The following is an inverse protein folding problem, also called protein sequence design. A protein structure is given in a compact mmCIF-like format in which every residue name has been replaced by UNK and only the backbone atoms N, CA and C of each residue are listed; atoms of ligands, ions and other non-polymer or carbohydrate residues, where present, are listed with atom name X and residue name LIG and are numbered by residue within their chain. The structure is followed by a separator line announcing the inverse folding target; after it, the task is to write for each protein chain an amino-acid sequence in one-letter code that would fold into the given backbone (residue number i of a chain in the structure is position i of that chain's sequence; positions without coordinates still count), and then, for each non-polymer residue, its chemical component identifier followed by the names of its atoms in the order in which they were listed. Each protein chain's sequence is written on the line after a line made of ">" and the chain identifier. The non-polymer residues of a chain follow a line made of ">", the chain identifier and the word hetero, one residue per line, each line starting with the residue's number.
data_IF_016669203921
#
_entry.id   IF_016669203921
#
_cell.length_a   1.000
_cell.length_b   1.000
_cell.length_c   1.000
_cell.angle_alpha   90.00
_cell.angle_beta   90.00
_cell.angle_gamma   90.00
#
_symmetry.space_group_name_H-M   'P 1'
#
loop_
_entity.id
_entity.type
_entity.pdbx_description
1 polymer ?
#
# COMPACT_ATOMS: atom_id res chain seq x y z
N UNK A 1 13.68 20.25 23.38
CA UNK A 1 14.66 20.43 23.22
C UNK A 1 15.50 19.17 22.40
N UNK A 2 15.99 19.09 21.32
CA UNK A 2 16.70 18.20 20.35
C UNK A 2 17.97 18.40 20.45
N UNK A 3 19.19 17.52 21.14
CA UNK A 3 20.20 17.39 20.68
C UNK A 3 20.74 17.76 19.61
N UNK A 4 21.90 18.80 19.68
CA UNK A 4 22.47 19.18 19.23
C UNK A 4 23.85 18.69 18.07
N UNK A 5 23.61 16.91 18.78
CA UNK A 5 24.06 16.12 17.87
C UNK A 5 23.91 16.07 16.82
N UNK A 6 23.03 16.26 16.07
CA UNK A 6 22.06 15.95 14.53
C UNK A 6 23.41 16.96 13.83
N UNK A 7 23.81 18.09 14.09
CA UNK A 7 24.25 19.05 13.43
C UNK A 7 25.73 18.62 12.75
N UNK A 8 26.73 17.56 13.01
CA UNK A 8 27.52 17.40 13.08
C UNK A 8 27.87 16.12 12.25
N UNK A 9 27.17 15.81 11.05
CA UNK A 9 27.59 14.74 10.56
C UNK A 9 28.22 14.46 9.06
N UNK A 10 29.16 15.37 8.42
CA UNK A 10 30.16 15.74 7.42
C UNK A 10 31.00 14.79 7.42
N UNK A 11 31.60 14.19 8.53
CA UNK A 11 33.21 13.72 8.13
C UNK A 11 32.98 12.56 8.85
N UNK A 12 32.72 11.63 9.36
CA UNK A 12 33.03 10.48 10.34
C UNK A 12 32.37 9.16 9.58
N UNK A 13 32.52 8.33 8.57
CA UNK A 13 32.06 7.49 8.27
C UNK A 13 31.73 5.96 9.53
N UNK A 14 32.79 5.56 10.35
CA UNK A 14 32.84 5.08 11.51
C UNK A 14 31.33 4.78 12.10
N UNK A 15 30.96 6.23 12.35
CA UNK A 15 29.67 6.58 13.20
C UNK A 15 28.30 5.96 12.37
N UNK A 16 28.55 6.61 10.92
CA UNK A 16 27.43 6.01 10.29
C UNK A 16 27.18 4.63 9.67
N UNK A 17 28.36 3.93 9.51
CA UNK A 17 28.08 2.53 9.68
C UNK A 17 27.50 1.72 11.18
N UNK A 18 28.26 2.41 12.08
CA UNK A 18 27.57 1.97 13.67
C UNK A 18 26.11 2.03 13.92
N UNK A 19 25.74 3.28 13.17
CA UNK A 19 24.22 3.56 12.92
C UNK A 19 23.66 3.26 12.32
N UNK A 20 24.16 2.89 10.97
CA UNK A 20 23.20 1.79 10.19
C UNK A 20 23.17 0.45 10.59
N UNK A 21 23.99 -0.52 11.29
CA UNK A 21 24.12 -1.51 11.71
C UNK A 21 22.93 -1.70 12.90
N UNK A 22 23.12 -1.04 13.79
CA UNK A 22 22.30 -0.33 15.37
C UNK A 22 20.88 -0.59 14.28
N UNK A 23 20.79 0.37 13.43
CA UNK A 23 18.88 0.15 12.75
C UNK A 23 18.50 -1.17 12.18
N UNK A 24 19.90 -2.17 11.28
CA UNK A 24 19.14 -3.02 11.04
C UNK A 24 19.01 -4.04 12.16
N UNK A 25 19.99 -4.23 12.77
CA UNK A 25 19.00 -4.76 14.71
C UNK A 25 18.06 -4.91 15.32
N UNK A 26 17.53 -3.27 15.33
CA UNK A 26 15.91 -3.15 15.62
C UNK A 26 15.01 -3.38 14.22
N UNK A 27 15.54 -3.35 13.55
CA UNK A 27 14.18 -3.68 12.06
C UNK A 27 13.93 -5.30 12.18
N UNK A 28 15.47 -6.06 12.38
CA UNK A 28 15.29 -7.29 12.49
C UNK A 28 14.26 -7.70 13.52
N UNK A 29 14.48 -6.98 14.73
CA UNK A 29 14.55 -8.02 15.93
C UNK A 29 12.79 -7.49 16.12
N UNK A 30 12.12 -6.19 15.10
CA UNK A 30 10.87 -6.02 15.16
C UNK A 30 10.36 -6.70 14.19
N UNK A 31 11.24 -7.10 12.92
CA UNK A 31 10.40 -8.53 12.08
C UNK A 31 10.59 -9.62 12.61
N UNK A 32 11.46 -10.29 13.76
CA UNK A 32 11.21 -11.42 14.54
C UNK A 32 10.22 -11.27 15.60
N UNK A 33 9.61 -10.31 16.21
CA UNK A 33 8.77 -10.41 17.12
C UNK A 33 7.49 -10.20 16.18
N UNK A 34 7.13 -9.54 15.12
CA UNK A 34 6.23 -9.84 14.21
C UNK A 34 6.07 -11.49 13.57
N UNK A 35 6.82 -12.28 13.46
CA UNK A 35 6.66 -13.63 13.20
C UNK A 35 6.61 -14.16 14.56
N UNK A 36 7.03 -14.23 15.42
CA UNK A 36 7.12 -14.86 16.79
C UNK A 36 5.64 -14.69 17.31
N UNK A 37 4.39 -13.95 16.80
CA UNK A 37 3.18 -13.95 17.40
C UNK A 37 2.19 -14.68 16.16
N UNK A 38 2.10 -16.21 15.68
CA UNK A 38 1.68 -16.64 15.02
C UNK A 38 0.03 -16.78 16.00
N UNK A 39 -0.89 -16.41 15.14
CA UNK A 39 -2.40 -16.49 16.30
C UNK A 39 -2.96 -15.62 16.46
N UNK A 40 -2.09 -14.43 16.69
CA UNK A 40 -2.70 -12.80 16.93
C UNK A 40 -2.51 -11.77 15.60
N UNK A 41 -3.14 -12.10 14.77
CA UNK A 41 -2.84 -11.45 13.66
C UNK A 41 -3.15 -9.88 13.55
N UNK A 42 -3.97 -9.51 14.57
CA UNK A 42 -4.04 -7.73 14.60
C UNK A 42 -3.31 -7.60 14.92
N UNK A 43 -2.17 -8.04 15.92
CA UNK A 43 -0.84 -7.70 16.92
C UNK A 43 0.32 -7.48 15.15
N UNK A 44 0.35 -8.70 14.65
CA UNK A 44 1.30 -8.43 13.46
C UNK A 44 1.40 -7.41 12.77
N UNK A 45 0.76 -6.88 12.18
CA UNK A 45 0.19 -5.91 11.56
C UNK A 45 0.53 -4.38 11.94
N UNK A 46 0.07 -4.35 13.58
CA UNK A 46 0.57 -3.42 14.16
C UNK A 46 2.50 -2.78 13.78
N UNK A 47 2.65 -4.13 14.26
CA UNK A 47 4.41 -4.26 14.25
C UNK A 47 4.81 -4.59 13.16
N UNK A 48 4.47 -4.63 12.13
CA UNK A 48 4.79 -4.72 10.35
C UNK A 48 4.10 -2.76 10.34
N UNK A 49 3.40 -1.93 10.68
CA UNK A 49 3.49 -0.63 10.59
C UNK A 49 3.98 -0.14 10.92
N UNK A 50 4.86 -0.10 12.49
CA UNK A 50 5.45 0.32 13.01
C UNK A 50 7.18 0.34 12.25
N UNK A 51 7.12 -0.95 12.02
CA UNK A 51 8.61 -1.22 10.79
C UNK A 51 8.43 -0.68 10.17
N UNK A 52 7.07 -0.73 9.21
CA UNK A 52 7.38 0.36 8.06
C UNK A 52 7.79 1.97 8.32
N UNK A 53 6.99 2.08 9.24
CA UNK A 53 7.05 3.98 9.56
C UNK A 53 8.80 4.17 10.46
N UNK A 54 9.27 3.13 11.26
CA UNK A 54 10.84 2.89 11.62
C UNK A 54 11.71 3.36 10.16
N UNK A 55 11.53 2.09 9.21
CA UNK A 55 11.96 1.93 8.41
C UNK A 55 12.14 3.56 6.95
N UNK A 56 10.79 4.06 7.39
CA UNK A 56 10.49 4.94 6.43
C UNK A 56 11.53 6.43 7.07
N UNK A 57 11.48 6.74 8.30
CA UNK A 57 12.39 7.27 9.27
C UNK A 57 14.00 7.21 8.80
N UNK A 58 14.47 6.64 8.54
CA UNK A 58 16.04 5.95 8.95
C UNK A 58 16.47 6.02 7.46
N UNK A 59 15.17 5.39 6.35
CA UNK A 59 15.89 5.72 5.24
C UNK A 59 16.54 6.88 4.52
N UNK A 60 15.80 8.50 4.96
CA UNK A 60 16.29 9.37 4.54
C UNK A 60 17.58 10.01 4.85
N UNK A 61 18.05 9.08 6.39
CA UNK A 61 19.13 9.50 7.08
C UNK A 61 19.93 8.75 6.28
N UNK A 62 20.27 7.18 6.17
CA UNK A 62 20.82 6.79 5.54
C UNK A 62 21.02 7.21 4.03
N UNK A 63 20.25 7.17 3.06
CA UNK A 63 20.16 8.16 1.67
C UNK A 63 21.02 9.17 1.71
N UNK A 64 20.72 9.79 2.60
CA UNK A 64 21.79 11.31 2.83
C UNK A 64 22.94 10.93 3.12
N UNK A 65 23.19 9.96 4.16
CA UNK A 65 24.73 9.89 4.94
C UNK A 65 25.53 9.06 3.83
N UNK A 66 24.89 8.37 2.95
CA UNK A 66 25.87 7.71 1.68
C UNK A 66 25.90 8.53 0.70
N UNK A 67 24.86 9.44 0.76
CA UNK A 67 25.00 10.76 -0.31
C UNK A 67 25.85 11.90 -0.25
N UNK A 68 26.39 11.89 1.37
CA UNK A 68 27.25 13.17 1.92
C UNK A 68 28.89 12.28 2.44
N UNK A 69 28.47 11.04 2.26
CA UNK A 69 29.84 10.64 2.91
C UNK A 69 30.84 10.12 1.92
N UNK A 70 30.85 10.41 0.97
CA UNK A 70 31.61 10.20 -0.20
C UNK A 70 32.09 11.43 -0.90
N UNK A 71 33.78 12.06 0.22
CA UNK A 71 34.56 13.38 -0.35
C UNK A 71 34.41 12.78 -2.09
N UNK A 72 34.46 13.69 -3.11
CA UNK A 72 34.90 13.40 -4.29
C UNK A 72 36.09 13.61 -4.63
N UNK A 73 37.20 12.05 -4.67
CA UNK A 73 38.92 12.63 -5.51
C UNK A 73 38.47 13.19 -6.56
N UNK A 74 39.17 14.38 -6.80
CA UNK A 74 38.82 15.09 -7.72
C UNK A 74 39.44 14.96 -9.27
N UNK A 75 39.69 13.27 -9.65
CA UNK A 75 40.20 13.30 -10.65
C UNK A 75 39.10 12.40 -11.56
N UNK A 76 38.24 11.23 -10.74
CA UNK A 76 37.11 10.92 -11.90
C UNK A 76 35.98 10.92 -10.90
N UNK A 77 34.57 11.17 -11.68
CA UNK A 77 33.45 11.31 -10.80
C UNK A 77 33.37 9.83 -11.76
N UNK A 78 33.09 8.61 -11.34
CA UNK A 78 32.07 7.73 -10.90
C UNK A 78 30.50 8.15 -10.94
N UNK A 79 29.93 8.11 -11.96
CA UNK A 79 28.48 9.02 -11.30
C UNK A 79 27.85 7.75 -10.36
N UNK A 80 27.74 7.37 -9.10
CA UNK A 80 27.37 6.83 -8.28
C UNK A 80 25.97 6.46 -9.11
N UNK A 81 25.83 4.51 -8.77
CA UNK A 81 24.53 4.20 -9.57
C UNK A 81 23.41 4.51 -8.65
N UNK A 82 22.77 5.53 -8.24
CA UNK A 82 21.52 5.76 -7.79
C UNK A 82 20.09 5.57 -8.77
N UNK A 83 19.44 4.74 -7.69
CA UNK A 83 18.30 4.17 -8.12
C UNK A 83 17.49 5.23 -8.89
N UNK A 84 17.43 4.82 -10.43
CA UNK A 84 16.00 6.32 -11.10
C UNK A 84 15.08 6.48 -10.05
N UNK A 85 14.50 5.80 -9.66
CA UNK A 85 13.16 5.90 -8.74
C UNK A 85 13.46 7.03 -7.70
N UNK A 86 14.57 6.80 -6.74
CA UNK A 86 15.29 7.87 -5.69
C UNK A 86 15.47 9.41 -6.34
N UNK A 87 16.18 9.50 -7.64
CA UNK A 87 16.35 10.08 -8.28
C UNK A 87 15.28 11.15 -8.37
N UNK A 88 14.15 10.28 -9.08
CA UNK A 88 12.92 11.00 -9.56
C UNK A 88 12.03 11.35 -8.19
N UNK A 89 12.05 11.11 -7.46
CA UNK A 89 11.66 11.46 -6.02
C UNK A 89 12.35 12.79 -5.46
N UNK A 90 13.65 12.83 -5.39
CA UNK A 90 14.43 14.01 -5.09
C UNK A 90 14.07 15.22 -6.03
N UNK A 91 14.24 15.25 -7.04
CA UNK A 91 14.14 15.98 -8.40
C UNK A 91 12.83 16.50 -8.30
N UNK A 92 11.61 15.79 -7.95
CA UNK A 92 10.23 16.28 -7.80
C UNK A 92 9.35 16.24 -6.68
N UNK A 93 9.51 15.46 -5.59
CA UNK A 93 8.99 15.29 -4.25
C UNK A 93 9.97 16.26 -3.10
N UNK A 94 11.40 15.68 -3.23
CA UNK A 94 12.33 16.72 -2.29
C UNK A 94 12.35 18.35 -2.17
N UNK A 95 12.02 18.88 -3.69
CA UNK A 95 12.49 20.01 -4.04
C UNK A 95 11.65 21.31 -3.23
N UNK A 96 10.60 20.67 -2.91
CA UNK A 96 9.48 22.09 -2.19
C UNK A 96 9.24 21.18 -0.65
N UNK A 97 9.35 21.88 0.02
CA UNK A 97 8.82 21.60 1.68
C UNK A 97 7.18 20.89 1.85
N UNK A 98 6.53 22.07 0.82
CA UNK A 98 4.91 21.78 0.58
C UNK A 98 4.86 20.30 -0.24
N UNK A 99 5.83 19.46 -0.80
CA UNK A 99 5.10 18.14 -1.99
C UNK A 99 6.13 17.35 -0.67
N UNK A 100 7.18 17.77 -0.21
CA UNK A 100 7.84 17.08 0.69
C UNK A 100 7.15 16.01 1.87
N UNK A 101 6.49 17.14 2.65
CA UNK A 101 5.57 17.25 3.62
C UNK A 101 4.80 15.91 3.12
N UNK A 102 3.54 16.18 1.90
CA UNK A 102 2.68 15.39 1.34
C UNK A 102 3.53 14.28 1.43
N UNK A 103 3.86 13.88 0.20
CA UNK A 103 4.51 12.86 -0.23
C UNK A 103 4.66 11.54 1.35
N UNK A 104 5.59 12.60 2.29
CA UNK A 104 5.52 12.38 3.49
C UNK A 104 4.16 11.60 3.86
N UNK A 105 3.35 12.53 4.31
CA UNK A 105 2.47 12.16 4.98
C UNK A 105 1.44 11.02 4.40
N UNK A 106 1.03 10.79 3.01
CA UNK A 106 0.67 10.01 2.28
C UNK A 106 1.77 8.81 2.80
N UNK A 107 2.75 8.48 2.34
CA UNK A 107 3.41 6.94 3.07
C UNK A 107 2.92 7.18 4.67
N UNK A 108 3.12 7.78 5.25
CA UNK A 108 2.99 7.56 6.80
C UNK A 108 1.57 7.31 6.69
N UNK A 109 0.56 7.61 5.95
CA UNK A 109 -1.15 7.15 6.14
C UNK A 109 -1.26 5.77 4.97
N UNK A 110 -0.69 5.53 3.97
CA UNK A 110 -0.50 4.32 3.42
C UNK A 110 0.00 2.94 4.37
N UNK A 111 1.36 3.05 5.24
CA UNK A 111 1.81 2.31 6.40
C UNK A 111 0.45 2.10 7.54
N UNK A 112 0.09 3.38 7.80
CA UNK A 112 -0.64 3.27 9.00
C UNK A 112 -1.93 2.44 9.03
N UNK A 113 -2.72 2.48 7.49
CA UNK A 113 -3.98 2.26 6.98
C UNK A 113 -4.74 1.33 7.91
N UNK A 114 -3.87 -0.16 7.62
CA UNK A 114 -4.19 -1.59 7.93
C UNK A 114 -4.86 -1.72 9.74
N UNK A 115 -3.87 -0.70 9.99
CA UNK A 115 -3.99 -0.41 11.77
C UNK A 115 -5.50 0.26 12.01
N UNK A 116 -5.32 1.77 11.29
CA UNK A 116 -6.27 2.55 11.18
C UNK A 116 -7.61 2.21 11.15
N UNK A 117 -7.93 1.35 10.31
CA UNK A 117 -8.93 -0.23 9.40
C UNK A 117 -9.36 -1.04 10.73
N UNK A 118 -8.15 -1.49 11.38
CA UNK A 118 -8.39 -2.37 12.52
C UNK A 118 -8.89 -1.83 13.66
N UNK A 119 -8.57 -0.58 14.01
CA UNK A 119 -8.81 -0.06 15.04
C UNK A 119 -9.82 0.77 15.22
N UNK A 120 -10.27 1.20 13.85
CA UNK A 120 -11.81 1.50 13.73
C UNK A 120 -13.19 0.42 14.01
N UNK A 121 -12.87 -1.14 13.18
CA UNK A 121 -13.25 -2.24 13.47
C UNK A 121 -13.84 -2.58 14.76
N UNK A 122 -13.18 -1.98 15.53
CA UNK A 122 -12.78 -2.65 17.09
C UNK A 122 -13.75 -1.53 17.84
N UNK A 123 -13.91 -0.10 17.48
CA UNK A 123 -14.61 1.24 18.42
C UNK A 123 -15.85 1.78 17.65
N UNK A 124 -16.04 1.54 16.33
CA UNK A 124 -17.08 2.23 16.03
C UNK A 124 -18.14 1.35 15.27
N UNK A 125 -19.60 1.70 15.21
CA UNK A 125 -20.32 1.12 14.39
C UNK A 125 -20.35 1.17 13.11
N UNK A 126 -20.86 0.26 12.20
CA UNK A 126 -20.67 0.05 10.73
C UNK A 126 -20.95 1.19 10.26
N UNK A 127 -21.89 1.83 10.26
CA UNK A 127 -22.31 3.23 9.45
C UNK A 127 -20.79 4.08 9.28
N UNK A 128 -20.60 4.30 10.43
CA UNK A 128 -19.31 5.26 10.99
C UNK A 128 -17.44 4.84 10.49
N UNK A 129 -17.84 3.71 10.47
CA UNK A 129 -16.47 2.79 9.82
C UNK A 129 -16.78 3.32 8.17
N UNK A 130 -17.30 3.43 7.59
CA UNK A 130 -17.86 3.46 6.00
C UNK A 130 -17.68 5.26 5.95
N UNK A 131 -17.60 6.14 7.00
CA UNK A 131 -17.50 7.32 6.58
C UNK A 131 -15.97 7.75 7.18
N UNK A 132 -15.71 6.97 7.63
CA UNK A 132 -14.15 7.14 8.26
C UNK A 132 -13.32 6.17 7.21
N UNK A 133 -13.63 5.36 6.73
CA UNK A 133 -12.64 4.71 5.34
C UNK A 133 -13.17 5.99 4.17
N UNK A 134 -14.16 6.15 4.61
CA UNK A 134 -14.24 6.97 3.14
C UNK A 134 -13.45 8.57 3.04
N UNK A 135 -13.03 8.58 4.54
CA UNK A 135 -12.57 10.14 4.41
C UNK A 135 -10.93 9.91 4.83
N UNK A 136 -10.75 8.82 4.93
CA UNK A 136 -9.42 7.99 4.62
C UNK A 136 -8.99 8.16 2.94
N UNK A 137 -9.75 7.66 2.25
CA UNK A 137 -9.63 7.82 0.88
C UNK A 137 -9.71 8.41 0.02
N UNK A 138 -10.26 9.76 0.45
CA UNK A 138 -10.78 11.52 -0.16
C UNK A 138 -9.52 12.16 0.49
N UNK A 139 -8.76 11.85 1.64
CA UNK A 139 -7.42 12.27 2.46
C UNK A 139 -6.56 11.87 1.39
N UNK A 140 -5.98 10.44 1.40
CA UNK A 140 -5.22 10.11 0.17
C UNK A 140 -5.75 10.80 -1.60
N UNK A 141 -6.71 10.70 -1.94
CA UNK A 141 -7.01 11.31 -2.78
C UNK A 141 -6.73 12.84 -3.03
N UNK A 142 -7.44 13.19 -2.29
CA UNK A 142 -6.29 14.79 -2.32
C UNK A 142 -5.42 15.34 -2.48
N UNK A 143 -4.20 14.03 -1.39
CA UNK A 143 -2.94 14.19 -0.67
C UNK A 143 -1.92 13.87 -2.38
N UNK A 144 -2.35 12.91 -2.98
CA UNK A 144 -2.49 12.75 -4.28
C UNK A 144 -2.54 13.00 -5.59
N UNK A 145 -3.94 13.97 -5.48
CA UNK A 145 -4.01 14.77 -6.55
C UNK A 145 -2.84 16.35 -6.24
N UNK A 146 -2.84 16.40 -5.27
CA UNK A 146 -1.82 17.86 -4.65
C UNK A 146 -0.69 17.56 -5.35
N UNK A 147 -0.13 16.40 -4.97
CA UNK A 147 1.12 16.27 -5.91
C UNK A 147 1.20 15.84 -7.13
N UNK A 148 0.31 15.46 -7.61
CA UNK A 148 -0.10 15.21 -9.62
C UNK A 148 -0.02 16.87 -10.13
N UNK A 149 -1.03 17.83 -9.72
CA UNK A 149 -0.60 19.17 -10.13
C UNK A 149 0.75 19.71 -9.71
N UNK A 150 1.45 19.53 -8.62
CA UNK A 150 2.09 20.41 -8.46
C UNK A 150 3.64 19.39 -9.09
N UNK A 151 3.61 18.18 -9.44
CA UNK A 151 4.81 17.87 -10.32
C UNK A 151 4.41 17.94 -11.83
N UNK A 152 3.72 18.95 -12.29
CA UNK A 152 2.69 18.71 -13.53
C UNK A 152 2.73 17.95 -14.63
N UNK A 153 1.45 17.56 -13.76
CA UNK A 153 1.09 16.15 -14.36
C UNK A 153 1.47 15.24 -14.37
N UNK A 154 2.95 14.59 -13.97
CA UNK A 154 3.74 13.64 -14.21
C UNK A 154 2.82 12.43 -13.18
N UNK A 155 2.90 10.93 -13.61
CA UNK A 155 2.73 10.17 -12.67
C UNK A 155 3.24 10.17 -11.65
N UNK A 156 2.07 9.79 -10.48
CA UNK A 156 2.71 9.16 -8.93
C UNK A 156 3.16 8.03 -9.27
N UNK A 157 4.64 7.64 -8.47
CA UNK A 157 4.88 6.34 -8.31
C UNK A 157 4.48 6.52 -6.94
N UNK A 158 4.23 4.98 -6.62
CA UNK A 158 4.49 4.18 -5.24
C UNK A 158 5.48 3.37 -5.15
N UNK A 159 6.08 3.45 -3.97
CA UNK A 159 6.00 4.40 -3.08
C UNK A 159 6.10 5.90 -3.41
N UNK A 160 5.87 6.88 -2.27
CA UNK A 160 6.20 7.96 -2.78
C UNK A 160 6.86 8.28 -1.76
N UNK A 161 8.11 7.97 -1.53
CA UNK A 161 9.28 7.99 -0.50
C UNK A 161 10.48 7.56 -0.61
N UNK A 162 11.44 7.77 -0.15
CA UNK A 162 13.11 7.52 -0.82
C UNK A 162 12.89 5.84 -0.25
N UNK A 163 13.29 5.32 -1.08
CA UNK A 163 13.30 3.78 -0.65
C UNK A 163 14.28 3.00 -0.61
N UNK A 164 15.12 2.42 0.72
CA UNK A 164 16.49 1.69 0.97
C UNK A 164 16.57 1.23 -0.04
N UNK A 165 18.27 1.24 -1.17
CA UNK A 165 18.68 0.22 -1.89
C UNK A 165 19.99 0.25 -1.96
N UNK A 166 20.54 0.32 -0.40
CA UNK A 166 21.75 0.89 0.25
C UNK A 166 22.23 -0.42 1.06
N UNK A 167 23.17 -0.92 0.87
CA UNK A 167 23.58 -1.91 2.30
C UNK A 167 24.33 -1.06 3.69
N UNK A 168 23.23 -1.35 4.20
CA UNK A 168 24.13 -0.67 5.32
C UNK A 168 25.17 -0.68 5.99
N UNK A 169 25.98 -2.19 5.76
CA UNK A 169 27.35 -2.53 6.31
C UNK A 169 28.44 -2.00 5.21
N UNK A 170 27.98 -1.68 4.07
CA UNK A 170 29.01 -1.34 3.30
C UNK A 170 29.01 0.30 2.67
N UNK A 171 27.49 0.69 2.88
CA UNK A 171 27.01 1.90 2.40
C UNK A 171 27.13 1.98 0.43
N UNK A 172 27.12 0.63 0.10
CA UNK A 172 27.14 0.87 -1.28
C UNK A 172 25.59 0.07 -1.93
N UNK A 173 25.41 0.50 -2.75
CA UNK A 173 24.09 0.36 -3.70
C UNK A 173 24.42 -1.33 -3.92
N UNK A 174 23.01 -1.81 -3.20
CA UNK A 174 22.84 -3.56 -3.32
C UNK A 174 21.99 -3.70 -4.63
N UNK A 175 22.66 -4.75 -4.93
CA UNK A 175 21.59 -5.37 -6.06
C UNK A 175 21.34 -6.12 -5.81
N UNK A 176 21.17 -6.81 -4.56
CA UNK A 176 20.85 -8.52 -4.17
C UNK A 176 19.06 -7.44 -3.11
N UNK A 177 18.11 -8.74 -3.81
CA UNK A 177 16.97 -7.82 -2.70
C UNK A 177 17.35 -8.68 -1.96
N UNK A 178 17.34 -7.76 -0.57
CA UNK A 178 17.25 -8.16 0.57
C UNK A 178 15.14 -7.73 0.40
N UNK A 179 14.98 -8.81 0.37
CA UNK A 179 13.33 -9.40 -0.04
C UNK A 179 12.64 -8.71 1.05
N UNK A 180 12.48 -7.58 1.12
CA UNK A 180 11.95 -6.84 2.86
C UNK A 180 9.93 -7.70 2.79
N UNK A 181 10.29 -8.75 3.56
CA UNK A 181 8.68 -9.08 3.61
C UNK A 181 7.67 -8.29 3.91
N UNK A 182 8.02 -6.82 4.47
CA UNK A 182 7.71 -5.31 3.89
C UNK A 182 6.84 -4.84 2.93
N UNK A 183 7.43 -5.58 1.78
CA UNK A 183 7.31 -5.04 0.58
C UNK A 183 6.32 -6.13 -0.29
N UNK A 184 5.70 -6.85 0.54
CA UNK A 184 5.00 -7.75 -0.10
C UNK A 184 3.24 -7.37 0.46
N UNK A 185 2.89 -6.59 0.49
CA UNK A 185 1.88 -5.90 0.89
C UNK A 185 1.30 -5.98 -0.50
N UNK A 186 0.31 -6.91 -0.36
CA UNK A 186 -0.72 -7.30 -1.96
C UNK A 186 -1.86 -6.59 -2.33
N UNK A 187 -1.79 -5.30 -1.14
CA UNK A 187 -3.10 -3.90 -1.28
C UNK A 187 -2.32 -2.99 -2.09
N UNK A 188 -0.83 -2.82 -2.15
CA UNK A 188 -0.03 -1.96 -2.77
C UNK A 188 0.85 -2.56 -3.91
N UNK A 189 1.06 -3.76 -3.80
CA UNK A 189 1.35 -4.28 -5.02
C UNK A 189 3.25 -4.39 -4.72
N UNK A 190 3.76 -4.54 -5.52
CA UNK A 190 5.42 -4.86 -5.22
C UNK A 190 5.84 -3.32 -5.89
N UNK A 191 6.79 -2.57 -5.08
CA UNK A 191 7.16 -1.40 -5.32
C UNK A 191 8.24 -1.43 -6.74
N UNK A 192 8.24 -0.26 -7.29
CA UNK A 192 8.67 0.19 -8.95
C UNK A 192 10.15 -0.36 -8.34
N UNK A 193 10.86 -0.88 -6.79
CA UNK A 193 12.33 -0.99 -7.00
C UNK A 193 12.93 -1.88 -7.30
N UNK A 194 11.97 -2.95 -7.54
CA UNK A 194 12.75 -4.30 -7.38
C UNK A 194 13.43 -5.03 -9.27
N UNK A 195 13.60 -3.32 -9.96
CA UNK A 195 14.48 -3.65 -11.33
C UNK A 195 15.75 -3.86 -11.18
N UNK A 196 16.32 -4.26 -10.96
CA UNK A 196 18.06 -4.17 -11.23
C UNK A 196 18.28 -3.31 -12.75
N UNK A 197 17.54 -3.05 -13.60
CA UNK A 197 17.59 -2.29 -14.88
C UNK A 197 17.78 -0.92 -14.74
N UNK A 198 17.14 -0.32 -13.65
CA UNK A 198 16.71 0.91 -13.11
C UNK A 198 18.00 1.55 -12.19
N UNK A 199 19.01 0.62 -11.94
CA UNK A 199 19.74 1.23 -11.04
C UNK A 199 21.16 1.69 -11.39
N UNK A 200 21.25 1.58 -12.97
CA UNK A 200 22.31 2.71 -13.67
C UNK A 200 22.11 3.04 -14.92
N UNK A 201 20.48 3.03 -14.89
CA UNK A 201 19.76 3.52 -16.29
C UNK A 201 20.13 5.27 -15.77
N UNK A 202 20.79 6.09 -16.63
CA UNK A 202 20.46 7.94 -16.48
C UNK A 202 19.28 8.37 -17.15
N UNK A 203 18.60 7.41 -18.66
CA UNK A 203 17.33 7.86 -19.45
C UNK A 203 16.38 7.69 -18.57
N UNK A 204 16.56 6.70 -17.65
CA UNK A 204 15.08 5.77 -16.98
C UNK A 204 14.55 6.71 -15.87
N UNK A 205 15.36 7.84 -15.68
CA UNK A 205 14.60 8.10 -14.01
C UNK A 205 14.02 9.07 -14.10
N UNK A 206 13.41 9.78 -15.21
CA UNK A 206 12.26 11.02 -14.84
C UNK A 206 10.86 10.29 -16.07
N UNK A 207 10.00 10.84 -15.00
CA UNK A 207 8.41 10.34 -15.52
C UNK A 207 7.78 11.73 -16.37
N UNK A 208 7.13 11.08 -17.46
CA UNK A 208 7.03 12.48 -18.30
C UNK A 208 5.77 12.63 -17.96
N UNK A 209 5.66 14.21 -18.39
CA UNK A 209 4.45 15.01 -18.13
C UNK A 209 3.12 14.18 -19.19
N UNK A 210 2.01 14.34 -18.12
CA UNK A 210 0.75 13.38 -19.16
C UNK A 210 -0.13 14.66 -19.70
N UNK A 211 -0.47 14.74 -20.83
CA UNK A 211 -1.09 15.23 -22.13
C UNK A 211 -1.93 14.78 -22.25
N UNK A 212 -3.68 15.67 -22.68
CA UNK A 212 -4.57 15.53 -23.10
C UNK A 212 -5.67 14.55 -22.33
N UNK A 213 -6.20 13.32 -22.87
CA UNK A 213 -6.68 12.34 -22.40
C UNK A 213 -5.97 11.48 -21.00
N UNK A 214 -4.71 11.93 -21.08
CA UNK A 214 -3.76 11.21 -20.16
C UNK A 214 -3.59 11.69 -18.44
N UNK A 215 -3.95 13.14 -18.62
CA UNK A 215 -4.21 13.32 -17.58
C UNK A 215 -5.36 12.78 -16.73
N UNK A 216 -6.65 12.75 -17.62
CA UNK A 216 -7.87 12.59 -16.98
C UNK A 216 -7.96 11.24 -16.50
N UNK A 217 -6.77 10.31 -17.09
CA UNK A 217 -6.48 8.74 -16.90
C UNK A 217 -6.14 9.01 -15.67
N UNK A 218 -4.94 9.36 -15.33
CA UNK A 218 -4.38 10.03 -14.12
C UNK A 218 -5.36 10.06 -12.81
N UNK A 219 -6.52 10.96 -13.22
CA UNK A 219 -7.37 11.73 -12.50
C UNK A 219 -8.32 10.53 -11.86
N UNK A 220 -8.75 9.87 -12.65
CA UNK A 220 -9.57 8.78 -12.58
C UNK A 220 -8.82 7.70 -12.11
N UNK A 221 -7.48 7.22 -11.98
CA UNK A 221 -6.90 6.18 -11.17
C UNK A 221 -6.83 6.33 -9.91
N UNK A 222 -6.41 7.92 -9.71
CA UNK A 222 -5.88 8.68 -8.01
C UNK A 222 -7.32 8.38 -7.60
N UNK A 223 -8.72 8.92 -7.96
CA UNK A 223 -10.05 8.60 -7.64
C UNK A 223 -10.79 7.69 -7.66
N UNK A 224 -10.29 6.31 -8.32
CA UNK A 224 -11.09 5.26 -8.14
C UNK A 224 -11.36 4.33 -7.02
N UNK A 225 -9.87 4.56 -5.96
CA UNK A 225 -10.97 3.88 -4.51
C UNK A 225 -11.91 4.88 -3.96
N UNK A 226 -11.74 6.23 -3.71
CA UNK A 226 -13.10 6.96 -3.48
C UNK A 226 -14.33 6.93 -3.95
N UNK A 227 -14.03 6.79 -5.57
CA UNK A 227 -15.48 6.52 -5.95
C UNK A 227 -16.09 5.24 -5.67
N UNK A 228 -15.37 3.83 -5.13
CA UNK A 228 -15.84 3.24 -4.81
C UNK A 228 -16.04 2.52 -3.68
N UNK A 229 -15.34 3.72 -2.36
CA UNK A 229 -15.59 3.80 -0.99
C UNK A 229 -17.33 4.46 -1.12
N UNK A 230 -17.50 5.80 -1.89
CA UNK A 230 -18.60 6.10 -1.80
C UNK A 230 -19.53 5.95 -2.21
N UNK A 231 -19.87 4.74 -3.31
CA UNK A 231 -20.40 3.97 -4.37
C UNK A 231 -21.40 2.63 -2.78
N UNK A 232 -20.21 2.38 -2.25
CA UNK A 232 -20.54 1.36 -0.93
C UNK A 232 -21.45 2.03 0.19
N UNK A 233 -20.86 3.13 -0.05
CA UNK A 233 -21.19 3.98 1.18
C UNK A 233 -23.36 4.95 0.56
N UNK A 234 -23.31 5.19 -0.71
CA UNK A 234 -24.69 5.23 -1.10
C UNK A 234 -25.39 4.08 -1.18
N UNK A 235 -24.63 3.24 -1.17
CA UNK A 235 -25.72 1.26 -1.26
C UNK A 235 -26.52 1.05 0.17
N UNK A 236 -25.30 1.66 1.01
CA UNK A 236 -25.76 1.42 2.47
C UNK A 236 -27.09 1.94 2.57
N UNK A 237 -26.95 3.18 2.51
CA UNK A 237 -28.34 4.23 2.55
C UNK A 237 -29.50 4.00 2.36
N UNK A 238 -29.44 2.80 1.64
CA UNK A 238 -30.79 2.32 0.76
C UNK A 238 -31.36 0.68 1.29
N UNK A 239 -30.17 0.35 2.30
CA UNK A 239 -30.49 -0.93 2.92
C UNK A 239 -30.87 -0.71 4.42
N UNK A 240 -30.92 0.68 4.97
CA UNK A 240 -30.72 0.73 6.37
C UNK A 240 -32.70 1.15 6.33
N UNK A 241 -33.22 0.11 6.93
CA UNK A 241 -35.06 0.25 7.22
C UNK A 241 -34.88 1.40 8.26
N UNK A 242 -35.71 2.41 8.25
CA UNK A 242 -36.02 3.09 9.09
C UNK A 242 -36.22 2.38 10.47
N UNK A 243 -35.29 2.93 11.60
CA UNK A 243 -35.72 2.20 13.04
C UNK A 243 -36.46 2.98 13.54
N UNK A 244 -37.72 3.16 12.85
CA UNK A 244 -38.66 3.93 13.76
C UNK A 244 -40.04 3.26 14.39
N UNK A 245 -39.93 1.50 14.42
CA UNK A 245 -41.05 0.81 15.19
C UNK A 245 -40.24 -0.08 15.57
N UNK A 246 -38.88 -0.20 16.35
CA UNK A 246 -38.63 -1.10 17.64
C UNK A 246 -38.52 -0.19 19.54
N UNK A 247 -40.10 0.50 19.33
CA UNK A 247 -39.89 0.53 21.08
C UNK A 247 -41.09 -0.43 21.26
N UNK A 248 -41.06 -0.99 22.10
CA UNK A 248 -42.04 -2.12 23.15
C UNK A 248 -41.17 -3.66 23.75
N UNK A 249 -40.41 -4.15 24.68
CA UNK A 249 -40.31 -5.13 24.97
C UNK A 249 -38.92 -4.93 26.05
N UNK A 250 -39.25 -5.32 27.39
CA UNK A 250 -38.51 -5.21 28.30
C UNK A 250 -37.58 -6.20 28.73
N UNK A 251 -36.44 -5.90 29.19
CA UNK A 251 -35.81 -6.33 30.04
C UNK A 251 -34.75 -7.68 29.93
N UNK A 252 -33.72 -7.33 30.44
CA UNK A 252 -32.62 -8.67 30.82
C UNK A 252 -32.20 -9.10 29.74
N UNK A 253 -31.23 -8.59 28.65
CA UNK A 253 -30.20 -9.15 27.57
C UNK A 253 -29.31 -8.78 27.09
N UNK A 254 -28.80 -7.53 27.71
CA UNK A 254 -27.33 -6.89 26.99
C UNK A 254 -26.23 -7.75 26.20
N UNK A 255 -26.58 -9.00 26.45
CA UNK A 255 -25.25 -9.87 25.85
C UNK A 255 -25.51 -10.58 24.98
N UNK A 256 -27.11 -10.76 24.68
CA UNK A 256 -27.99 -11.24 23.68
C UNK A 256 -28.04 -10.71 22.78
N UNK A 257 -28.50 -9.17 22.65
CA UNK A 257 -28.63 -7.76 22.52
C UNK A 257 -27.47 -7.48 21.42
N UNK A 258 -26.41 -7.87 22.47
CA UNK A 258 -25.34 -7.13 21.55
C UNK A 258 -24.46 -7.94 20.59
N UNK A 259 -25.22 -9.28 21.01
CA UNK A 259 -24.77 -10.83 19.75
C UNK A 259 -25.80 -10.96 18.26
N UNK A 260 -26.70 -10.90 19.06
CA UNK A 260 -27.89 -10.78 17.70
C UNK A 260 -27.63 -9.25 17.15
N UNK A 261 -26.96 -8.09 17.73
CA UNK A 261 -26.70 -6.96 16.86
C UNK A 261 -25.45 -6.68 15.89
N UNK A 262 -24.48 -8.43 16.61
CA UNK A 262 -23.43 -7.90 15.89
C UNK A 262 -23.15 -9.49 14.85
N UNK A 263 -23.89 -10.68 14.95
CA UNK A 263 -24.29 -11.33 14.06
C UNK A 263 -25.24 -10.70 12.67
N UNK A 264 -26.42 -10.08 13.04
CA UNK A 264 -27.18 -9.32 12.01
C UNK A 264 -26.47 -8.29 11.44
N UNK A 265 -25.55 -7.65 12.14
CA UNK A 265 -24.55 -6.60 11.04
C UNK A 265 -23.72 -7.41 10.10
N UNK A 266 -22.70 -8.53 10.65
CA UNK A 266 -22.28 -9.21 10.06
C UNK A 266 -23.25 -9.47 8.37
N UNK A 267 -23.85 -9.81 8.90
CA UNK A 267 -24.84 -11.30 7.92
C UNK A 267 -25.26 -9.43 6.57
N UNK A 268 -25.43 -8.24 6.81
CA UNK A 268 -25.76 -7.15 6.41
C UNK A 268 -24.61 -6.58 5.60
N UNK A 269 -23.49 -6.84 5.69
CA UNK A 269 -21.95 -6.33 5.16
C UNK A 269 -21.76 -7.06 4.43
N UNK A 270 -21.83 -8.63 4.27
CA UNK A 270 -21.55 -9.20 3.81
C UNK A 270 -22.52 -8.97 2.07
N UNK A 271 -23.95 -9.02 2.31
CA UNK A 271 -24.69 -8.46 1.23
C UNK A 271 -24.35 -7.22 0.86
N UNK A 272 -23.89 -6.28 1.15
CA UNK A 272 -23.70 -5.13 0.60
C UNK A 272 -21.95 -5.35 -0.35
N UNK A 273 -21.18 -6.24 0.21
CA UNK A 273 -20.18 -6.70 -0.78
C UNK A 273 -20.45 -7.61 -1.64
N UNK A 274 -21.65 -8.32 -1.72
CA UNK A 274 -21.94 -9.07 -3.00
C UNK A 274 -22.51 -8.10 -3.91
N UNK A 275 -23.10 -6.65 -3.58
CA UNK A 275 -23.53 -5.32 -4.77
C UNK A 275 -22.55 -5.31 -5.94
N UNK A 276 -23.09 -6.15 -6.98
CA UNK A 276 -22.33 -5.35 -8.36
C UNK A 276 -21.54 -4.36 -8.71
N UNK A 277 -22.31 -3.27 -8.30
CA UNK A 277 -22.71 -1.62 -8.76
C UNK A 277 -21.37 -1.18 -8.17
N UNK A 278 -21.10 -1.25 -6.90
CA UNK A 278 -19.60 -0.25 -6.90
C UNK A 278 -18.41 -0.94 -7.19
N UNK A 279 -18.47 -2.54 -7.82
CA UNK A 279 -17.38 -3.58 -8.18
C UNK A 279 -17.29 -3.02 -9.71
N UNK A 280 -18.40 -2.98 -10.64
CA UNK A 280 -18.80 -2.65 -11.88
C UNK A 280 -18.01 -1.01 -12.04
N UNK A 281 -18.46 -0.27 -11.32
CA UNK A 281 -17.77 1.00 -11.50
C UNK A 281 -16.78 1.38 -11.61
N UNK A 282 -16.40 0.81 -10.56
CA UNK A 282 -14.48 0.75 -9.95
C UNK A 282 -13.73 -0.08 -11.30
N UNK A 283 -14.44 -1.30 -11.66
CA UNK A 283 -13.55 -1.33 -12.53
C UNK A 283 -13.63 -0.70 -14.05
N UNK A 284 -14.92 -0.21 -14.31
CA UNK A 284 -15.46 0.86 -15.23
C UNK A 284 -14.05 1.85 -15.22
N UNK A 285 -13.96 2.81 -14.11
CA UNK A 285 -12.98 4.14 -13.87
C UNK A 285 -11.69 2.82 -14.00
N UNK A 286 -11.39 2.05 -13.82
CA UNK A 286 -9.95 1.27 -14.08
C UNK A 286 -9.81 1.46 -15.60
N UNK A 287 -10.59 0.92 -16.42
CA UNK A 287 -10.47 0.55 -17.78
C UNK A 287 -10.57 1.48 -18.28
N UNK A 288 -11.57 2.62 -18.38
CA UNK A 288 -11.49 4.39 -18.46
C UNK A 288 -9.77 4.39 -18.52
N UNK A 289 -9.45 4.82 -17.73
CA UNK A 289 -8.35 5.55 -17.20
C UNK A 289 -7.22 4.79 -17.69
N UNK A 290 -7.00 3.07 -18.26
CA UNK A 290 -6.02 3.13 -18.82
C UNK A 290 -6.31 3.05 -20.63
N UNK A 291 -7.27 3.45 -20.98
CA UNK A 291 -7.41 3.98 -22.42
C UNK A 291 -7.16 5.49 -22.73
N UNK A 292 -7.66 5.70 -21.55
CA UNK A 292 -6.57 7.32 -21.55
C UNK A 292 -5.81 7.49 -21.62
N UNK A 293 -5.04 6.88 -21.15
CA UNK A 293 -3.12 6.50 -20.84
C UNK A 293 -2.41 6.00 -21.87
N UNK A 294 -3.52 5.31 -22.84
CA UNK A 294 -2.97 3.81 -23.68
C UNK A 294 -1.63 4.16 -24.97
N UNK A 295 -1.95 5.59 -25.33
CA UNK A 295 -1.21 6.70 -26.58
C UNK A 295 -0.32 7.23 -25.70
N UNK A 296 0.24 7.40 -24.44
CA UNK A 296 1.15 7.92 -24.15
C UNK A 296 2.80 7.06 -24.10
N UNK A 297 3.86 7.48 -23.97
CA UNK A 297 5.30 6.68 -24.36
C UNK A 297 5.64 6.58 -22.89
N UNK A 298 5.55 5.58 -22.52
CA UNK A 298 5.73 5.26 -21.16
C UNK A 298 7.66 5.49 -20.52
N UNK A 299 8.21 6.20 -19.80
CA UNK A 299 9.87 5.91 -19.80
C UNK A 299 9.78 4.38 -18.60
N UNK A 300 10.98 3.63 -18.16
CA UNK A 300 11.06 2.54 -17.31
C UNK A 300 10.53 2.48 -16.25
N UNK A 301 10.64 3.85 -15.62
CA UNK A 301 10.16 4.40 -13.85
C UNK A 301 8.07 3.77 -14.45
N UNK A 302 7.88 4.65 -15.61
CA UNK A 302 6.05 4.26 -15.94
C UNK A 302 5.89 2.95 -16.01
N UNK A 303 6.47 1.83 -16.99
CA UNK A 303 6.34 0.60 -17.21
C UNK A 303 6.26 0.02 -15.57
N UNK A 304 7.33 0.19 -14.75
CA UNK A 304 7.07 -1.04 -13.58
C UNK A 304 5.96 -0.36 -12.55
N UNK A 305 5.32 1.28 -12.71
CA UNK A 305 4.54 1.56 -11.63
C UNK A 305 3.34 1.04 -12.57
N UNK A 306 3.71 0.95 -13.89
CA UNK A 306 2.22 0.26 -14.66
C UNK A 306 2.14 -0.95 -14.64
N UNK A 307 3.15 -1.71 -14.26
CA UNK A 307 3.11 -3.44 -14.07
C UNK A 307 2.45 -3.39 -12.87
N UNK A 308 2.58 -2.71 -11.84
CA UNK A 308 2.21 -2.58 -10.33
C UNK A 308 0.76 -2.45 -10.37
N UNK A 309 -0.21 -1.34 -11.18
CA UNK A 309 -1.49 -1.49 -10.89
C UNK A 309 -1.84 -2.45 -11.93
N UNK A 310 -1.25 -3.20 -13.11
CA UNK A 310 -2.06 -4.06 -13.33
C UNK A 310 -1.98 -5.46 -12.73
N UNK A 311 -0.57 -5.48 -11.71
CA UNK A 311 -1.33 -6.93 -10.70
C UNK A 311 -1.98 -6.48 -10.00
N UNK A 312 -2.10 -5.20 -9.45
CA UNK A 312 -3.51 -4.57 -8.37
C UNK A 312 -4.98 -4.82 -9.33
N UNK A 313 -5.26 -4.51 -10.38
CA UNK A 313 -6.61 -4.90 -11.23
C UNK A 313 -6.25 -6.71 -11.11
N UNK A 314 -5.45 -7.27 -11.70
CA UNK A 314 -5.47 -8.59 -11.31
C UNK A 314 -6.04 -9.05 -9.96
N UNK A 315 -5.64 -8.64 -8.66
CA UNK A 315 -5.89 -8.71 -7.20
C UNK A 315 -7.43 -8.31 -7.14
N UNK A 316 -7.93 -7.15 -8.07
CA UNK A 316 -9.03 -6.91 -8.10
C UNK A 316 -10.20 -7.65 -8.34
N UNK A 317 -9.89 -8.78 -9.06
CA UNK A 317 -10.84 -10.07 -9.21
C UNK A 317 -11.09 -10.73 -8.62
N UNK A 318 -10.10 -10.52 -7.05
CA UNK A 318 -9.89 -11.61 -6.39
C UNK A 318 -10.95 -10.39 -4.92
N UNK A 319 -11.97 -9.90 -5.22
CA UNK A 319 -12.76 -9.45 -4.83
C UNK A 319 -13.85 -9.51 -4.82
N UNK A 320 -15.21 -9.70 -3.57
CA UNK A 320 -16.62 -9.62 -4.09
C UNK A 320 -17.17 -8.52 -4.99
N UNK A 321 -18.38 -9.03 -5.10
CA UNK A 321 -18.95 -10.44 -5.71
C UNK A 321 -17.92 -11.17 -6.55
N UNK A 322 -17.25 -11.08 -7.26
CA UNK A 322 -16.57 -11.50 -8.24
C UNK A 322 -15.75 -12.93 -7.78
N UNK A 323 -15.36 -13.29 -6.44
CA UNK A 323 -14.74 -13.77 -6.06
C UNK A 323 -15.43 -15.27 -5.59
N UNK A 324 -16.73 -14.61 -5.12
CA UNK A 324 -17.56 -15.62 -4.52
C UNK A 324 -18.49 -16.40 -5.17
N UNK A 325 -18.73 -15.59 -6.76
CA UNK A 325 -19.82 -16.18 -7.60
C UNK A 325 -18.73 -16.99 -8.72
N UNK A 326 -17.55 -16.53 -8.84
CA UNK A 326 -16.78 -17.29 -9.71
C UNK A 326 -15.24 -18.06 -9.36
N UNK A 327 -14.97 -17.22 -8.46
CA UNK A 327 -13.34 -17.59 -8.11
C UNK A 327 -13.15 -18.69 -6.96
N UNK A 328 -14.05 -18.45 -6.24
CA UNK A 328 -14.14 -19.68 -4.98
C UNK A 328 -14.90 -20.89 -5.33
N UNK A 329 -15.75 -21.36 -6.11
CA UNK A 329 -16.33 -22.35 -6.53
C UNK A 329 -15.13 -23.19 -7.32
N UNK A 330 -14.26 -22.56 -8.37
CA UNK A 330 -13.19 -23.12 -9.05
C UNK A 330 -12.52 -23.38 -8.36
N UNK A 331 -12.08 -22.76 -7.26
CA UNK A 331 -11.02 -23.08 -6.52
C UNK A 331 -11.44 -24.47 -5.25
N UNK A 332 -12.80 -24.07 -5.07
CA UNK A 332 -13.32 -25.08 -4.49
C UNK A 332 -12.77 -26.82 -5.22
N UNK A 333 -13.86 -26.36 -6.43
CA UNK A 333 -13.46 -27.70 -7.18
C UNK A 333 -12.14 -27.94 -7.30
N UNK A 334 -10.90 -27.27 -7.71
CA UNK A 334 -9.89 -27.22 -8.39
C UNK A 334 -9.10 -28.16 -6.78
N UNK A 335 -9.50 -27.85 -5.25
CA UNK A 335 -8.83 -28.20 -4.29
C UNK A 335 -9.65 -30.02 -3.97
N UNK A 336 -10.68 -30.10 -4.79
CA UNK A 336 -11.60 -31.55 -4.22
C UNK A 336 -11.17 -32.03 -5.02
N UNK A 337 -10.77 -31.83 -6.25
CA UNK A 337 -10.51 -32.55 -7.35
C UNK A 337 -8.98 -32.56 -7.12
N UNK A 338 -7.94 -32.30 -6.51
CA UNK A 338 -6.82 -32.86 -6.58
C UNK A 338 -6.32 -33.13 -5.31
N UNK A 339 -7.06 -33.38 -4.13
CA UNK A 339 -7.13 -33.72 -2.89
C UNK A 339 -6.66 -35.35 -3.20
N UNK A 340 -6.70 -35.83 -4.61
CA UNK A 340 -6.82 -37.49 -4.52
C UNK A 340 -5.35 -37.67 -5.02
N UNK A 341 -4.72 -36.29 -5.43
CA UNK A 341 -2.82 -36.79 -6.10
C UNK A 341 -1.72 -36.27 -5.06
N UNK A 342 -0.86 -37.02 -4.72
CA UNK A 342 0.08 -36.76 -3.53
C UNK A 342 1.00 -35.57 -3.83
N UNK A 343 1.03 -35.26 -5.22
CA UNK A 343 2.19 -33.70 -5.59
C UNK A 343 1.34 -32.97 -5.86
N UNK A 344 -0.01 -32.53 -6.19
CA UNK A 344 -0.53 -31.52 -6.05
C UNK A 344 -1.81 -31.64 -4.89
N UNK A 345 -1.64 -32.45 -3.99
CA UNK A 345 -2.38 -32.09 -2.63
C UNK A 345 -1.88 -31.14 -2.17
N UNK A 346 -0.27 -31.25 -2.08
CA UNK A 346 0.57 -29.89 -1.07
C UNK A 346 0.52 -28.39 -1.65
N UNK A 347 -0.30 -28.41 -3.14
CA UNK A 347 0.00 -27.48 -3.52
C UNK A 347 -1.83 -26.34 -3.77
N UNK A 348 -3.08 -27.51 -2.94
CA UNK A 348 -4.24 -27.40 -2.78
C UNK A 348 -4.41 -26.99 -1.52
N UNK A 349 -3.35 -27.59 -0.59
CA UNK A 349 -3.18 -27.15 0.71
C UNK A 349 -2.98 -26.14 1.31
N UNK A 350 -1.56 -25.63 0.54
CA UNK A 350 -1.19 -24.33 0.65
C UNK A 350 -2.13 -23.29 -0.29
N UNK A 351 -2.77 -23.49 -1.12
CA UNK A 351 -3.92 -22.18 -1.41
C UNK A 351 -5.01 -22.49 -0.43
N UNK A 352 -5.48 -23.49 0.21
CA UNK A 352 -6.57 -23.45 1.12
C UNK A 352 -5.97 -22.67 2.46
N UNK A 353 -4.73 -22.90 2.82
CA UNK A 353 -4.16 -22.07 3.92
C UNK A 353 -4.53 -20.39 3.42
N UNK A 354 -3.91 -20.06 2.16
CA UNK A 354 -4.31 -18.94 1.37
C UNK A 354 -5.29 -18.35 1.48
N UNK A 355 -6.76 -18.87 1.41
CA UNK A 355 -7.67 -18.68 1.31
C UNK A 355 -8.42 -17.71 2.62
N UNK A 356 -8.29 -17.63 3.57
CA UNK A 356 -8.76 -16.74 4.81
C UNK A 356 -7.99 -15.70 4.60
N UNK A 357 -6.77 -15.82 3.88
CA UNK A 357 -6.01 -14.37 3.70
C UNK A 357 -6.60 -13.56 2.59
N UNK A 358 -6.58 -14.18 1.49
CA UNK A 358 -7.89 -13.41 0.48
C UNK A 358 -8.69 -12.95 0.73
N UNK A 359 -9.61 -13.82 1.34
CA UNK A 359 -10.98 -13.30 2.12
C UNK A 359 -10.69 -11.88 2.79
N UNK A 360 -9.33 -11.95 4.11
CA UNK A 360 -9.25 -10.90 4.62
C UNK A 360 -8.57 -9.76 4.14
N UNK A 361 -8.21 -9.68 2.65
CA UNK A 361 -7.04 -8.85 2.25
C UNK A 361 -7.89 -8.09 1.68
N UNK A 362 -8.85 -8.11 1.05
CA UNK A 362 -9.79 -7.27 -0.03
C UNK A 362 -10.78 -6.53 1.07
N UNK A 363 -10.82 -6.30 1.66
CA UNK A 363 -11.34 -5.44 2.53
C UNK A 363 -11.45 -4.31 2.95
N UNK A 364 -12.09 -3.48 2.13
CA UNK A 364 -12.64 -2.57 1.13
C UNK A 364 -11.20 -1.22 0.77
N UNK A 365 -9.61 -1.59 1.25
CA UNK A 365 -8.84 -0.46 1.02
C UNK A 365 -7.88 -1.22 -0.25
N UNK A 366 -7.69 -2.27 -0.35
CA UNK A 366 -6.93 -2.94 -1.59
C UNK A 366 -7.52 -2.23 -2.55
N UNK A 367 -5.94 -2.10 -3.01
CA UNK A 367 -5.84 -1.54 -4.43
C UNK A 367 -6.04 -0.06 -4.42
N UNK A 368 -5.87 0.65 -3.68
CA UNK A 368 -5.92 2.21 -3.00
C UNK A 368 -4.69 3.04 -3.44
#
# INVERSE_FOLDING_TARGET
>A
MLPLTLLRFRGNRPYTLEYASRIESVEDFIRAASLLLPGRFEDAELFLSILNLFSLHHTKLLVRAASSGFEPDSRHKPDQPRLAFNRNIEEHYDTRWATRTVAMSLSVLSYTEVVIEMLIQRRCSRQKRWRWVSCLEGIKAVLRLYLFFRTKHRMVLHPTHLVRNIDPSTLEASSTDKFELTTLDPRVGTPSTSNPDLIHSKDAAVTRPRRGWAIFGEILWTLRPLIYVLLVMRDQSKHTPSKSDKTVGSGDNEKEQQKDDFDEDEDEDDDIERSWMPWMVSLGVDLLARVATRQQTMTPLERDERRRRDYLLLYYFLRKPFYTEFTQPILASFCDSTEHRPIVSILAAAINDYRPFWERLYFYTAGS
#
